data_IF_858471658833
#
_entry.id   IF_858471658833
#
_cell.length_a   1.000
_cell.length_b   1.000
_cell.length_c   1.000
_cell.angle_alpha   90.00
_cell.angle_beta   90.00
_cell.angle_gamma   90.00
#
_symmetry.space_group_name_H-M   'P 1'
#
loop_
_entity.id
_entity.type
_entity.pdbx_description
1 polymer ?
#
# COMPACT_ATOMS: atom_id res chain seq x y z
N UNK A 1 17.08 -4.64 -24.20
CA UNK A 1 17.17 -4.35 -22.82
C UNK A 1 17.45 -5.63 -21.65
N UNK A 2 18.01 -5.18 -21.15
CA UNK A 2 18.25 -6.38 -19.81
C UNK A 2 17.32 -5.95 -18.60
N UNK A 3 16.27 -6.30 -18.03
CA UNK A 3 15.77 -6.00 -16.92
C UNK A 3 16.17 -6.88 -15.67
N UNK A 4 16.71 -6.46 -14.17
CA UNK A 4 16.71 -7.24 -13.06
C UNK A 4 16.11 -6.63 -12.44
N UNK A 5 15.89 -7.62 -11.53
CA UNK A 5 14.76 -7.26 -10.40
C UNK A 5 15.60 -6.96 -9.18
N UNK A 6 15.31 -6.13 -8.29
CA UNK A 6 16.07 -5.33 -7.17
C UNK A 6 15.16 -6.91 -6.05
N UNK A 7 16.23 -7.57 -5.12
CA UNK A 7 16.18 -8.72 -4.11
C UNK A 7 15.43 -8.00 -2.91
N UNK A 8 14.40 -7.56 -3.30
CA UNK A 8 13.70 -7.22 -2.10
C UNK A 8 12.99 -7.89 -0.57
N UNK A 9 13.43 -9.16 -0.40
CA UNK A 9 12.73 -10.16 0.33
C UNK A 9 14.51 -9.88 1.31
N UNK A 10 15.59 -9.81 0.53
CA UNK A 10 16.72 -9.21 1.68
C UNK A 10 16.89 -7.75 2.54
N UNK A 11 15.90 -7.05 2.52
CA UNK A 11 15.24 -5.90 3.03
C UNK A 11 14.37 -6.26 4.21
N UNK A 12 13.69 -7.60 3.88
CA UNK A 12 12.40 -8.15 4.97
C UNK A 12 13.47 -8.81 5.90
N UNK A 13 14.30 -9.53 5.27
CA UNK A 13 15.20 -10.64 6.13
C UNK A 13 16.17 -9.34 6.93
N UNK A 14 16.75 -8.49 6.50
CA UNK A 14 18.11 -8.05 7.12
C UNK A 14 17.44 -6.66 8.34
N UNK A 15 16.16 -6.34 7.83
CA UNK A 15 15.50 -4.83 8.60
C UNK A 15 14.11 -5.12 8.85
N UNK A 16 13.35 -5.92 8.93
CA UNK A 16 11.72 -6.59 9.37
C UNK A 16 12.03 -7.42 9.96
N UNK A 17 12.26 -8.76 9.69
CA UNK A 17 12.15 -10.24 10.51
C UNK A 17 12.49 -10.36 11.98
N UNK A 18 11.64 -10.33 12.98
CA UNK A 18 11.73 -10.83 14.09
C UNK A 18 11.31 -9.32 14.78
N UNK A 19 10.83 -8.07 13.70
CA UNK A 19 10.41 -7.02 14.65
C UNK A 19 8.75 -6.64 14.54
N UNK A 20 8.55 -5.81 15.41
CA UNK A 20 6.94 -5.46 15.08
C UNK A 20 6.61 -4.51 14.16
N UNK A 21 5.95 -4.67 13.03
CA UNK A 21 5.74 -3.60 11.99
C UNK A 21 4.55 -2.53 12.46
N UNK A 22 4.89 -1.54 12.29
CA UNK A 22 3.87 -0.48 12.78
C UNK A 22 3.56 0.43 11.93
N UNK A 23 2.25 0.56 11.52
CA UNK A 23 2.49 1.80 10.26
C UNK A 23 1.57 2.95 10.62
N UNK A 24 2.34 4.12 10.21
CA UNK A 24 1.74 5.38 10.79
C UNK A 24 0.42 6.11 10.01
N UNK A 25 -0.40 6.52 10.05
CA UNK A 25 -0.63 7.22 9.02
C UNK A 25 0.09 8.77 9.93
N UNK A 26 -0.32 9.56 8.54
CA UNK A 26 0.37 11.16 8.21
C UNK A 26 0.05 11.93 9.73
N UNK A 27 -1.60 11.92 10.19
CA UNK A 27 -1.49 12.73 10.80
C UNK A 27 -1.22 11.95 12.63
N UNK A 28 -0.19 11.08 12.74
CA UNK A 28 0.61 10.08 13.54
C UNK A 28 1.96 10.96 13.53
N UNK A 29 2.23 10.84 12.50
CA UNK A 29 3.66 11.27 11.72
C UNK A 29 3.87 12.79 12.45
N UNK A 30 3.40 13.83 12.12
CA UNK A 30 2.74 14.80 12.56
C UNK A 30 2.86 15.08 13.59
N UNK A 31 1.79 14.32 14.79
CA UNK A 31 1.94 14.43 16.22
C UNK A 31 3.29 13.94 16.82
N UNK A 32 4.10 12.82 16.51
CA UNK A 32 5.19 13.08 16.72
C UNK A 32 6.42 14.05 16.74
N UNK A 33 6.07 14.26 15.39
CA UNK A 33 7.12 15.34 15.07
C UNK A 33 7.61 16.57 15.80
N UNK A 34 5.91 16.92 16.37
CA UNK A 34 5.78 18.54 16.80
C UNK A 34 6.24 18.55 18.47
N UNK A 35 6.70 17.00 18.75
CA UNK A 35 7.21 16.73 20.36
C UNK A 35 5.80 16.47 21.28
N UNK A 36 5.29 18.01 21.60
CA UNK A 36 3.98 18.41 22.45
C UNK A 36 3.95 16.99 23.85
N UNK A 37 2.99 16.74 23.74
CA UNK A 37 2.33 15.12 24.76
C UNK A 37 2.77 14.21 23.87
N UNK A 38 3.32 13.92 22.45
CA UNK A 38 3.71 12.83 22.01
C UNK A 38 5.44 12.65 21.95
N UNK A 39 5.72 13.66 23.01
CA UNK A 39 7.53 13.23 22.98
C UNK A 39 7.61 12.35 23.68
N UNK A 40 7.41 11.93 24.95
CA UNK A 40 7.77 10.25 25.63
C UNK A 40 7.23 9.06 24.44
N UNK A 41 6.34 9.34 23.67
CA UNK A 41 5.45 8.27 22.37
C UNK A 41 6.72 8.14 21.37
N UNK A 42 7.38 9.55 21.20
CA UNK A 42 8.05 9.64 20.23
C UNK A 42 9.67 8.68 20.64
N UNK A 43 10.01 9.40 21.92
CA UNK A 43 11.07 8.60 22.59
C UNK A 43 11.48 7.11 22.56
N UNK A 44 10.20 6.54 22.76
CA UNK A 44 9.56 5.04 22.97
C UNK A 44 9.80 4.36 21.65
N UNK A 45 9.14 4.78 20.78
CA UNK A 45 9.56 5.10 19.40
C UNK A 45 10.50 4.68 18.51
N UNK A 46 11.55 5.25 19.01
CA UNK A 46 13.01 5.78 18.55
C UNK A 46 13.82 4.82 19.32
N UNK A 47 13.47 4.20 20.65
CA UNK A 47 14.07 2.88 21.65
C UNK A 47 13.84 2.07 20.95
N UNK A 48 12.57 1.75 20.71
CA UNK A 48 11.94 0.33 20.14
C UNK A 48 13.06 -0.12 19.14
N UNK A 49 12.92 0.97 17.74
CA UNK A 49 13.76 0.82 16.57
C UNK A 49 14.94 0.58 16.91
N UNK A 50 15.59 1.09 18.33
CA UNK A 50 17.13 1.08 18.56
C UNK A 50 17.23 -0.15 18.67
N UNK A 51 16.44 -0.41 19.89
CA UNK A 51 16.46 -2.09 20.49
C UNK A 51 16.03 -3.08 19.08
N UNK A 52 15.70 -3.19 18.20
CA UNK A 52 15.40 -3.59 17.43
C UNK A 52 13.86 -4.25 17.44
N UNK A 53 13.09 -4.38 18.32
CA UNK A 53 11.88 -4.71 18.74
C UNK A 53 10.90 -4.23 17.59
N UNK A 54 10.59 -2.89 17.03
CA UNK A 54 9.75 -2.38 15.86
C UNK A 54 10.61 -1.39 14.97
N UNK A 55 9.80 -1.27 14.12
CA UNK A 55 9.90 -1.01 13.11
C UNK A 55 8.78 -0.08 12.51
N UNK A 56 8.77 0.97 11.74
CA UNK A 56 8.05 2.20 11.14
C UNK A 56 8.45 2.01 9.84
N UNK A 57 7.89 1.39 8.97
CA UNK A 57 7.96 1.53 7.46
C UNK A 57 7.26 2.60 6.84
N UNK A 58 8.26 3.52 6.38
CA UNK A 58 7.18 4.57 5.74
C UNK A 58 6.32 3.99 4.17
N UNK A 59 5.40 4.73 3.79
CA UNK A 59 4.48 4.59 2.87
C UNK A 59 4.48 4.89 1.02
N UNK A 60 3.99 4.96 0.81
CA UNK A 60 4.16 5.51 -0.58
C UNK A 60 3.21 6.71 -0.73
N UNK A 61 2.05 6.75 0.16
CA UNK A 61 1.27 8.26 0.67
C UNK A 61 1.99 8.72 1.61
N UNK A 62 2.63 8.32 2.64
CA UNK A 62 3.53 9.10 3.35
C UNK A 62 4.77 9.46 2.87
N UNK A 63 5.41 9.20 2.37
CA UNK A 63 6.72 9.69 1.06
C UNK A 63 6.03 11.16 0.65
N UNK A 64 4.39 10.92 0.02
CA UNK A 64 4.17 11.31 -0.84
C UNK A 64 3.99 13.04 -0.51
N UNK A 65 2.82 12.60 0.67
CA UNK A 65 2.92 13.78 2.00
C UNK A 65 3.37 14.72 2.82
N UNK A 66 5.12 13.87 2.63
CA UNK A 66 6.27 14.75 3.00
C UNK A 66 6.64 15.40 2.12
N UNK A 67 6.67 15.16 0.78
CA UNK A 67 7.32 16.14 -0.24
C UNK A 67 6.26 17.55 -0.20
N UNK A 68 4.78 17.25 -0.15
CA UNK A 68 3.67 18.46 0.02
C UNK A 68 3.98 19.28 1.04
N UNK A 69 4.97 19.25 2.05
CA UNK A 69 5.11 19.92 3.09
C UNK A 69 5.83 20.95 2.61
N UNK A 70 5.49 22.77 2.72
CA UNK A 70 6.20 23.54 2.07
C UNK A 70 6.98 23.98 2.39
N UNK A 71 6.90 24.16 3.73
CA UNK A 71 8.08 24.78 4.90
C UNK A 71 9.94 23.50 4.80
N UNK A 72 10.69 24.18 4.53
CA UNK A 72 11.88 23.64 4.11
C UNK A 72 12.53 22.74 5.43
N UNK A 73 11.93 23.74 6.17
CA UNK A 73 13.05 23.11 8.00
C UNK A 73 11.54 21.85 8.41
N UNK A 74 10.34 22.22 8.53
CA UNK A 74 9.25 21.63 8.81
C UNK A 74 9.44 20.02 7.94
N UNK A 75 10.00 20.52 6.29
CA UNK A 75 9.91 18.77 5.94
C UNK A 75 11.30 18.28 6.81
N UNK A 76 12.10 19.05 6.47
CA UNK A 76 13.68 18.01 7.21
C UNK A 76 13.78 17.65 8.21
N UNK A 77 12.89 18.20 9.46
CA UNK A 77 12.82 17.55 10.25
C UNK A 77 11.55 16.69 10.39
N UNK A 78 10.39 16.53 9.60
CA UNK A 78 9.78 15.56 9.63
C UNK A 78 10.27 14.00 8.78
N UNK A 79 10.96 14.68 7.97
CA UNK A 79 12.17 14.03 7.21
C UNK A 79 12.84 12.78 7.93
N UNK A 80 13.47 13.85 8.99
CA UNK A 80 14.87 13.33 9.80
C UNK A 80 14.40 12.15 11.09
N UNK A 81 12.62 12.42 11.58
CA UNK A 81 12.25 11.25 12.17
C UNK A 81 11.73 10.14 11.51
N UNK A 82 10.56 10.07 10.32
CA UNK A 82 10.44 9.02 9.15
C UNK A 82 12.15 8.43 9.26
N UNK A 83 13.37 8.91 8.57
CA UNK A 83 14.63 8.21 8.65
C UNK A 83 14.69 6.86 9.85
N UNK A 84 14.55 7.60 11.03
CA UNK A 84 14.87 7.11 12.54
C UNK A 84 13.82 6.20 12.55
N UNK A 85 12.84 6.20 12.31
CA UNK A 85 11.72 5.19 12.67
C UNK A 85 11.43 4.15 11.75
N UNK A 86 11.75 4.53 10.44
CA UNK A 86 11.94 3.50 9.18
C UNK A 86 13.24 2.81 8.81
N UNK A 87 14.32 2.91 9.03
CA UNK A 87 15.68 2.87 8.61
C UNK A 87 15.63 2.28 7.36
N UNK A 88 15.33 2.54 6.09
CA UNK A 88 15.43 2.73 5.01
C UNK A 88 14.30 1.55 4.46
N UNK A 89 13.33 1.67 5.31
CA UNK A 89 12.57 0.81 4.56
C UNK A 89 10.93 1.47 4.49
N UNK A 90 10.11 0.87 3.19
CA UNK A 90 9.19 1.90 2.48
C UNK A 90 7.88 0.83 2.01
N UNK A 91 7.08 0.23 2.15
CA UNK A 91 5.96 -0.39 1.71
C UNK A 91 5.92 -0.07 0.23
N UNK A 92 5.88 -1.17 -0.64
CA UNK A 92 5.51 -1.29 -1.69
C UNK A 92 4.44 -0.82 -2.50
N UNK A 93 4.22 0.34 -3.71
CA UNK A 93 2.66 0.82 -4.05
C UNK A 93 1.81 0.09 -4.16
N UNK A 94 0.71 0.45 -3.65
CA UNK A 94 -0.48 -0.46 -4.01
C UNK A 94 -0.60 -0.99 -5.34
N UNK A 95 -0.24 -0.38 -6.14
CA UNK A 95 -0.26 -1.10 -7.56
C UNK A 95 0.84 -2.42 -7.31
N UNK A 96 1.77 -2.50 -7.14
CA UNK A 96 2.97 -3.72 -6.93
C UNK A 96 1.72 -4.81 -6.18
N UNK A 97 1.23 -4.38 -5.26
CA UNK A 97 1.09 -4.80 -4.10
C UNK A 97 -0.35 -5.75 -4.67
N UNK A 98 -1.21 -5.29 -5.41
CA UNK A 98 -2.15 -5.48 -6.26
C UNK A 98 -1.84 -6.74 -7.01
N UNK A 99 -0.89 -6.60 -7.81
CA UNK A 99 -0.26 -7.13 -8.66
C UNK A 99 0.38 -8.33 -7.86
N UNK A 100 1.18 -8.28 -7.32
CA UNK A 100 1.44 -9.47 -6.18
C UNK A 100 0.27 -10.27 -5.48
N UNK A 101 -1.02 -9.71 -5.23
CA UNK A 101 -2.09 -10.18 -4.86
C UNK A 101 -2.73 -11.08 -6.01
N UNK A 102 -2.77 -10.35 -7.45
CA UNK A 102 -3.10 -11.12 -8.23
C UNK A 102 -2.70 -12.11 -8.50
N UNK A 103 -0.60 -12.23 -8.91
CA UNK A 103 0.01 -13.51 -9.07
C UNK A 103 -0.34 -14.16 -7.97
N UNK A 104 -0.94 -14.08 -6.73
CA UNK A 104 -0.93 -15.40 -5.87
C UNK A 104 -2.06 -15.90 -5.62
N UNK A 105 -3.53 -15.40 -6.94
CA UNK A 105 -4.59 -15.78 -7.09
C UNK A 105 -4.06 -16.55 -8.39
N UNK A 106 -3.05 -16.40 -9.06
CA UNK A 106 -3.03 -16.98 -10.31
C UNK A 106 -2.25 -18.49 -10.22
N UNK A 107 -1.49 -18.19 -8.77
CA UNK A 107 -0.55 -19.53 -8.55
C UNK A 107 -1.42 -20.26 -8.04
N UNK A 108 -2.82 -19.62 -6.86
CA UNK A 108 -3.10 -20.74 -6.11
C UNK A 108 -4.75 -21.60 -7.26
N UNK A 109 -4.63 -20.75 -8.85
CA UNK A 109 -5.95 -21.12 -9.16
C UNK A 109 -5.10 -22.22 -10.12
N UNK A 110 -4.10 -22.08 -11.12
CA UNK A 110 -3.40 -22.40 -12.18
C UNK A 110 -2.12 -23.62 -12.13
N UNK A 111 -1.56 -23.34 -10.98
CA UNK A 111 -0.45 -24.10 -10.77
C UNK A 111 -0.57 -25.42 -9.01
N UNK A 112 -1.45 -25.15 -8.64
CA UNK A 112 -1.67 -25.76 -7.40
C UNK A 112 -1.13 -25.55 -6.38
N UNK A 113 -0.12 -24.53 -6.16
CA UNK A 113 0.42 -23.76 -5.66
C UNK A 113 -0.78 -23.39 -4.16
N UNK A 114 0.26 -23.89 -2.82
CA UNK A 114 -0.29 -23.27 -1.87
C UNK A 114 0.68 -21.47 -1.44
N UNK A 115 -0.37 -20.87 -2.29
CA UNK A 115 0.26 -19.58 -2.13
C UNK A 115 -0.27 -18.72 -0.72
N UNK A 116 0.61 -18.96 0.06
CA UNK A 116 0.19 -17.68 0.91
C UNK A 116 1.05 -16.43 0.52
N UNK A 117 0.35 -15.14 0.78
CA UNK A 117 1.08 -14.19 0.34
C UNK A 117 2.12 -13.71 1.45
N UNK A 118 2.95 -13.40 0.81
CA UNK A 118 4.43 -13.20 1.90
C UNK A 118 4.37 -11.60 1.87
N UNK A 119 4.34 -11.63 3.33
CA UNK A 119 4.95 -10.43 3.95
C UNK A 119 5.84 -9.87 3.56
N UNK A 120 7.21 -10.43 3.22
CA UNK A 120 8.43 -10.42 2.78
C UNK A 120 8.31 -9.83 1.61
N UNK A 121 7.19 -9.68 0.67
CA UNK A 121 7.43 -9.03 -0.77
C UNK A 121 7.03 -7.62 -0.51
N UNK A 122 5.76 -7.37 0.21
CA UNK A 122 5.37 -6.35 0.34
C UNK A 122 5.78 -4.55 1.14
N UNK A 123 7.36 -4.80 1.18
CA UNK A 123 8.50 -4.05 1.63
C UNK A 123 9.53 -4.09 0.66
N UNK A 124 9.87 -3.23 0.95
CA UNK A 124 11.18 -2.58 -0.07
C UNK A 124 11.87 -1.31 0.42
N UNK A 125 13.53 -1.23 -0.34
CA UNK A 125 14.02 0.34 0.24
C UNK A 125 13.31 1.13 -0.09
N UNK A 126 13.70 2.78 0.58
CA UNK A 126 13.31 3.86 0.15
C UNK A 126 13.34 4.63 -1.32
N UNK A 127 14.04 4.08 -1.81
CA UNK A 127 14.52 4.62 -3.03
C UNK A 127 13.26 3.84 -4.15
N UNK A 128 12.71 2.83 -3.90
CA UNK A 128 11.80 2.02 -4.96
C UNK A 128 10.63 2.81 -4.90
N UNK A 129 10.66 3.27 -3.85
CA UNK A 129 9.10 4.92 -4.05
C UNK A 129 9.15 5.40 -5.07
N UNK A 130 10.65 5.88 -5.79
CA UNK A 130 10.85 6.25 -7.42
C UNK A 130 10.11 5.54 -8.29
N UNK A 131 10.29 4.03 -8.03
CA UNK A 131 10.01 3.69 -9.30
C UNK A 131 9.26 2.10 -8.84
N UNK A 132 9.48 1.22 -9.80
CA UNK A 132 8.62 -0.44 -9.69
C UNK A 132 9.75 -1.55 -9.21
N UNK A 133 11.24 -0.73 -8.83
CA UNK A 133 12.64 -2.06 -8.01
C UNK A 133 12.93 -2.90 -9.02
N UNK A 134 12.42 -2.20 -10.52
CA UNK A 134 13.18 -2.92 -11.40
C UNK A 134 14.49 -1.98 -11.94
N UNK A 135 15.55 -2.75 -12.02
CA UNK A 135 16.53 -1.76 -13.19
C UNK A 135 16.88 -2.22 -14.33
N UNK A 136 16.20 -1.45 -15.32
CA UNK A 136 16.80 -1.49 -16.67
C UNK A 136 17.80 -0.99 -17.04
N UNK A 137 18.32 -2.34 -17.94
CA UNK A 137 20.30 -2.17 -18.57
C UNK A 137 20.34 -2.35 -20.29
N UNK A 138 20.84 -1.34 -20.84
CA UNK A 138 21.23 -1.86 -22.50
C UNK A 138 21.54 -3.08 -22.46
N UNK A 139 21.49 -3.55 -23.62
CA UNK A 139 21.64 -5.00 -23.50
C UNK A 139 23.06 -5.56 -23.95
N UNK A 140 23.88 -4.57 -24.64
CA UNK A 140 25.02 -4.24 -24.22
C UNK A 140 26.04 -3.98 -23.06
N UNK A 141 25.21 -3.18 -21.61
CA UNK A 141 25.37 -3.54 -20.55
C UNK A 141 26.67 -4.86 -20.00
N UNK A 142 27.83 -4.30 -19.56
CA UNK A 142 28.70 -5.65 -19.14
C UNK A 142 28.08 -6.30 -18.03
N UNK A 143 27.99 -7.39 -17.77
CA UNK A 143 27.58 -7.88 -16.70
C UNK A 143 28.27 -7.98 -14.99
N UNK A 144 29.46 -7.37 -15.17
CA UNK A 144 30.32 -6.95 -13.96
C UNK A 144 29.38 -5.18 -13.72
N UNK A 145 29.30 -4.65 -14.43
CA UNK A 145 28.48 -3.24 -14.16
C UNK A 145 27.22 -3.23 -13.55
N UNK A 146 26.48 -3.98 -14.33
CA UNK A 146 24.86 -4.78 -13.84
C UNK A 146 24.91 -5.24 -12.32
N UNK A 147 25.77 -6.12 -12.03
CA UNK A 147 25.87 -6.50 -10.33
C UNK A 147 26.83 -5.27 -9.65
N UNK A 148 27.81 -4.41 -9.94
CA UNK A 148 28.08 -3.31 -8.92
C UNK A 148 26.73 -2.26 -9.09
N UNK A 149 25.89 -2.54 -9.88
CA UNK A 149 24.98 -1.47 -9.69
C UNK A 149 23.57 -2.28 -8.75
N UNK A 150 23.48 -3.52 -9.36
CA UNK A 150 22.43 -4.46 -8.12
C UNK A 150 22.90 -4.64 -6.69
N UNK A 151 24.29 -4.57 -7.09
CA UNK A 151 25.12 -4.64 -5.20
C UNK A 151 25.14 -3.50 -4.54
N UNK A 152 24.96 -2.07 -5.40
CA UNK A 152 25.53 -0.81 -4.44
C UNK A 152 23.83 -0.80 -4.40
N UNK A 153 22.96 -0.93 -5.01
CA UNK A 153 21.41 -1.14 -5.02
C UNK A 153 20.82 -1.38 -3.55
N UNK A 154 21.16 -2.95 -3.72
CA UNK A 154 21.12 -3.27 -2.56
C UNK A 154 21.64 -3.10 -1.13
N UNK A 155 22.71 -2.42 -1.23
CA UNK A 155 22.93 -1.62 -0.56
C UNK A 155 22.47 -1.26 0.44
N UNK A 156 22.23 -1.17 2.30
CA UNK A 156 21.08 -0.99 2.92
C UNK A 156 21.73 0.69 3.30
N UNK A 157 23.09 0.56 3.37
CA UNK A 157 23.72 1.88 4.28
C UNK A 157 23.60 3.27 3.03
N UNK A 158 23.40 3.12 1.57
CA UNK A 158 23.40 3.75 0.41
C UNK A 158 22.30 5.33 1.31
N UNK A 159 23.48 6.94 0.89
CA UNK A 159 22.75 7.71 1.39
C UNK A 159 21.12 7.67 0.18
N UNK A 160 20.84 7.35 -1.16
CA UNK A 160 19.54 7.43 -1.44
C UNK A 160 18.31 6.87 -0.32
N UNK A 161 18.94 6.15 0.14
CA UNK A 161 18.04 5.54 1.47
C UNK A 161 17.09 6.37 2.64
N UNK A 162 17.74 7.76 1.97
CA UNK A 162 17.01 8.86 3.87
C UNK A 162 16.44 9.64 2.48
N UNK A 163 14.86 9.75 3.28
CA UNK A 163 14.18 10.59 3.47
C UNK A 163 14.48 12.17 3.19
N UNK A 164 15.27 12.26 4.30
CA UNK A 164 16.16 14.11 4.47
C UNK A 164 16.75 14.13 2.87
N UNK A 165 17.92 13.16 2.83
CA UNK A 165 18.30 13.65 1.23
C UNK A 165 17.23 13.62 -0.13
N UNK A 166 16.43 12.42 -0.11
CA UNK A 166 15.35 12.65 -1.22
C UNK A 166 14.87 13.92 -1.04
N UNK A 167 14.09 14.80 0.18
CA UNK A 167 13.26 15.51 0.27
C UNK A 167 14.43 16.64 -0.53
N UNK A 168 15.50 16.78 -0.20
CA UNK A 168 16.46 17.90 -0.21
C UNK A 168 17.08 17.47 -1.95
N UNK A 169 17.08 16.70 -2.08
CA UNK A 169 17.85 16.46 -3.83
C UNK A 169 16.78 16.49 -4.70
N UNK A 170 15.66 15.90 -4.60
CA UNK A 170 14.56 15.50 -5.66
C UNK A 170 13.46 17.15 -5.63
N UNK A 171 13.57 17.32 -6.69
CA UNK A 171 12.58 18.88 -6.92
C UNK A 171 11.51 18.23 -6.26
N UNK A 172 10.67 19.35 -5.32
CA UNK A 172 9.49 18.90 -5.32
C UNK A 172 8.25 19.37 -5.47
N UNK A 173 8.40 20.26 -6.76
CA UNK A 173 7.61 20.82 -7.49
C UNK A 173 6.86 19.64 -8.54
N UNK A 174 7.38 18.71 -9.11
CA UNK A 174 7.79 18.09 -10.14
C UNK A 174 6.38 16.94 -9.27
N UNK A 175 6.94 16.19 -8.26
CA UNK A 175 6.39 15.43 -7.28
C UNK A 175 4.85 15.95 -6.90
N UNK A 176 4.88 16.97 -6.57
CA UNK A 176 3.82 17.80 -5.86
C UNK A 176 2.47 18.09 -6.68
N UNK A 177 2.82 18.24 -8.04
CA UNK A 177 2.33 18.32 -9.28
C UNK A 177 1.62 16.73 -9.64
N UNK A 178 2.45 15.85 -10.19
CA UNK A 178 1.90 14.35 -10.56
C UNK A 178 1.11 14.40 -9.42
N UNK A 179 1.28 14.56 -7.63
CA UNK A 179 -0.15 13.95 -6.76
C UNK A 179 -0.59 14.79 -7.01
N UNK A 180 -0.93 16.32 -7.03
CA UNK A 180 -2.19 17.30 -7.56
C UNK A 180 -3.12 16.67 -8.44
N UNK A 181 -2.55 16.20 -9.68
CA UNK A 181 -3.27 15.86 -11.02
C UNK A 181 -3.87 14.24 -10.26
N UNK A 182 -3.45 12.91 -9.57
CA UNK A 182 -4.09 12.09 -9.23
C UNK A 182 -5.16 12.28 -8.27
N UNK A 183 -4.73 13.12 -7.40
CA UNK A 183 -5.89 13.77 -6.21
C UNK A 183 -7.14 14.76 -6.85
N UNK A 184 -7.07 15.45 -7.64
CA UNK A 184 -7.66 16.01 -8.56
C UNK A 184 -8.82 15.14 -9.40
N UNK A 185 -8.21 14.03 -10.45
CA UNK A 185 -9.18 12.67 -10.93
C UNK A 185 -10.01 11.89 -10.01
N UNK A 186 -8.93 11.82 -8.55
CA UNK A 186 -9.73 10.76 -7.67
C UNK A 186 -10.93 11.45 -7.21
N UNK A 187 -10.58 13.30 -6.46
CA UNK A 187 -11.74 13.56 -6.11
C UNK A 187 -13.15 13.55 -7.08
N UNK A 188 -12.51 14.17 -8.64
CA UNK A 188 -13.84 13.95 -9.92
C UNK A 188 -14.42 12.65 -9.97
N UNK A 189 -14.14 12.00 -10.05
CA UNK A 189 -14.15 10.42 -9.97
C UNK A 189 -15.21 10.11 -8.99
N UNK A 190 -15.08 10.26 -7.73
CA UNK A 190 -15.90 10.25 -6.70
C UNK A 190 -16.80 11.04 -6.45
N UNK A 191 -17.08 12.48 -6.64
CA UNK A 191 -17.80 13.66 -7.09
C UNK A 191 -18.84 12.83 -7.55
N UNK A 192 -18.67 12.43 -9.58
CA UNK A 192 -19.04 12.22 -10.20
C UNK A 192 -20.11 10.86 -9.83
N UNK A 193 -19.66 9.84 -8.87
CA UNK A 193 -19.97 8.84 -8.64
C UNK A 193 -21.12 9.06 -7.66
N UNK A 194 -20.42 9.82 -6.84
CA UNK A 194 -22.35 10.18 -5.52
C UNK A 194 -23.12 11.02 -6.53
N UNK A 195 -23.00 12.02 -7.54
CA UNK A 195 -24.04 12.62 -8.26
C UNK A 195 -25.02 11.64 -8.89
N UNK A 196 -24.19 10.80 -9.89
CA UNK A 196 -25.03 9.82 -10.70
C UNK A 196 -25.62 8.95 -9.44
N UNK A 197 -25.46 8.49 -8.43
CA UNK A 197 -26.15 8.05 -6.89
C UNK A 197 -26.98 8.87 -6.85
N UNK A 198 -27.22 10.13 -6.20
CA UNK A 198 -28.03 10.58 -5.95
C UNK A 198 -29.31 11.30 -6.76
N UNK A 199 -29.00 10.88 -8.31
CA UNK A 199 -29.57 10.61 -9.53
C UNK A 199 -30.89 9.83 -9.73
N UNK A 200 -30.14 9.02 -9.59
CA UNK A 200 -30.74 7.75 -9.58
C UNK A 200 -31.09 6.76 -8.61
N UNK A 201 -32.89 6.89 -8.06
CA UNK A 201 -33.59 5.83 -6.97
C UNK A 201 -33.02 4.96 -6.40
N UNK A 202 -32.33 4.00 -7.85
CA UNK A 202 -32.04 2.43 -7.65
C UNK A 202 -30.83 2.28 -6.84
N UNK A 203 -29.92 3.42 -7.72
CA UNK A 203 -28.45 3.42 -6.87
C UNK A 203 -28.35 4.30 -5.39
N UNK A 204 -29.06 5.15 -5.29
CA UNK A 204 -29.60 5.71 -3.59
C UNK A 204 -29.73 4.66 -3.00
N UNK A 205 -30.75 3.80 -3.09
CA UNK A 205 -31.23 2.04 -2.28
C UNK A 205 -30.12 1.34 -2.24
N UNK A 206 -29.20 1.28 -3.01
CA UNK A 206 -27.97 0.31 -3.42
C UNK A 206 -27.07 -0.04 -1.74
N UNK A 207 -27.14 -1.31 -1.27
CA UNK A 207 -27.50 -1.93 -0.29
C UNK A 207 -25.69 -2.02 -0.50
N UNK A 208 -25.23 -1.84 1.46
CA UNK A 208 -23.36 -2.08 1.49
C UNK A 208 -22.78 -3.17 1.06
N UNK A 209 -23.48 -3.98 0.58
CA UNK A 209 -22.90 -5.52 0.62
C UNK A 209 -22.78 -5.25 -1.32
N UNK A 210 -24.21 -4.76 -1.61
CA UNK A 210 -23.94 -4.45 -2.87
C UNK A 210 -23.25 -3.84 -3.76
N UNK A 211 -22.81 -2.45 -2.98
CA UNK A 211 -21.85 -1.39 -3.10
C UNK A 211 -20.34 -2.31 -3.07
N UNK A 212 -20.26 -2.73 -2.03
CA UNK A 212 -18.66 -3.77 -2.11
C UNK A 212 -18.37 -4.68 -2.92
N UNK A 213 -19.35 -5.71 -3.46
CA UNK A 213 -19.52 -6.33 -4.34
C UNK A 213 -18.89 -5.86 -5.95
N UNK A 214 -19.42 -5.00 -6.47
CA UNK A 214 -19.24 -3.92 -7.44
C UNK A 214 -17.86 -3.04 -7.18
N UNK A 215 -17.57 -2.43 -6.47
CA UNK A 215 -15.63 -2.14 -5.59
C UNK A 215 -14.71 -3.70 -5.75
N UNK A 216 -15.19 -4.66 -5.67
CA UNK A 216 -14.58 -6.37 -5.99
C UNK A 216 -14.73 -6.26 -7.44
N UNK A 217 -15.57 -6.40 -8.43
CA UNK A 217 -15.55 -6.73 -9.89
C UNK A 217 -14.56 -5.42 -10.50
N UNK A 218 -14.78 -3.73 -9.84
CA UNK A 218 -13.73 -2.99 -10.51
C UNK A 218 -12.12 -3.38 -10.44
N UNK A 219 -12.19 -3.49 -8.64
CA UNK A 219 -10.42 -4.13 -8.46
C UNK A 219 -10.75 -5.09 -9.55
N UNK A 220 -11.26 -5.58 -9.71
CA UNK A 220 -10.89 -7.20 -10.62
C UNK A 220 -10.44 -7.28 -11.77
N UNK A 221 -11.41 -6.05 -12.42
CA UNK A 221 -11.24 -6.08 -13.93
C UNK A 221 -9.91 -5.04 -14.32
N UNK A 222 -9.88 -3.91 -13.10
CA UNK A 222 -8.43 -3.40 -13.61
C UNK A 222 -7.73 -3.00 -13.29
N UNK A 223 -7.07 -4.52 -12.03
CA UNK A 223 -5.90 -4.73 -11.44
C UNK A 223 -5.80 -6.27 -11.51
N UNK A 224 -6.72 -7.28 -11.62
CA UNK A 224 -5.98 -8.82 -11.57
C UNK A 224 -6.13 -9.09 -12.72
N UNK A 225 -7.16 -8.55 -13.10
CA UNK A 225 -7.08 -9.34 -15.14
C UNK A 225 -5.94 -9.35 -15.76
N UNK A 226 -5.58 -7.95 -15.64
CA UNK A 226 -4.51 -7.76 -16.36
C UNK A 226 -3.01 -8.20 -15.75
N UNK A 227 -2.99 -8.06 -14.46
CA UNK A 227 -1.59 -9.05 -14.05
C UNK A 227 -2.36 -10.73 -14.55
N UNK A 228 -3.36 -10.83 -14.37
CA UNK A 228 -3.02 -12.62 -14.76
C UNK A 228 -3.15 -12.59 -16.14
N UNK A 229 -3.35 -11.12 -16.88
CA UNK A 229 -2.91 -11.43 -18.91
C UNK A 229 -1.28 -12.00 -19.04
N UNK A 230 -0.88 -10.96 -17.86
CA UNK A 230 0.77 -10.83 -18.33
C UNK A 230 1.62 -12.13 -18.20
N UNK A 231 0.58 -13.09 -16.45
CA UNK A 231 1.36 -14.44 -16.23
C UNK A 231 0.53 -15.54 -17.41
N UNK A 232 -0.12 -15.26 -17.95
CA UNK A 232 -1.04 -16.39 -19.10
C UNK A 232 -0.36 -16.61 -20.30
N UNK A 233 0.10 -15.24 -20.36
CA UNK A 233 0.93 -15.06 -21.93
C UNK A 233 2.15 -15.43 -21.76
N UNK A 234 2.66 -15.33 -20.71
CA UNK A 234 3.98 -16.55 -20.61
C UNK A 234 4.03 -17.55 -20.49
N UNK A 235 2.83 -18.25 -19.55
CA UNK A 235 2.83 -19.58 -19.29
C UNK A 235 2.53 -20.60 -20.04
N UNK A 236 1.40 -19.89 -21.42
CA UNK A 236 0.48 -20.40 -22.81
C UNK A 236 1.50 -19.98 -24.06
N UNK A 237 2.31 -19.06 -23.71
CA UNK A 237 2.42 -18.38 -25.22
C UNK A 237 1.26 -17.41 -25.71
N UNK A 238 1.61 -17.73 -27.08
CA UNK A 238 0.60 -16.71 -28.04
C UNK A 238 -0.36 -17.51 -28.24
N UNK A 239 -1.11 -18.88 -27.37
CA UNK A 239 -2.48 -19.18 -27.56
C UNK A 239 -3.07 -18.58 -26.81
N UNK A 240 -3.60 -17.78 -27.63
CA UNK A 240 -4.93 -16.78 -27.65
C UNK A 240 -6.44 -17.35 -27.13
N UNK A 241 -6.48 -18.88 -27.45
CA UNK A 241 -7.41 -19.62 -27.00
C UNK A 241 -7.85 -19.86 -25.41
N UNK A 242 -6.34 -20.43 -25.36
CA UNK A 242 -6.38 -20.79 -24.03
C UNK A 242 -6.14 -19.91 -22.99
N UNK A 243 -5.47 -18.51 -23.76
CA UNK A 243 -5.37 -17.13 -22.49
C UNK A 243 -7.45 -17.13 -21.90
N UNK A 244 -8.01 -16.44 -23.47
CA UNK A 244 -9.46 -16.49 -23.22
C UNK A 244 -10.21 -17.63 -22.14
N UNK A 245 -9.77 -19.09 -22.05
CA UNK A 245 -10.19 -19.85 -21.50
C UNK A 245 -9.75 -19.45 -20.21
N UNK A 246 -8.77 -19.35 -20.19
CA UNK A 246 -8.44 -19.56 -18.33
C UNK A 246 -8.87 -17.88 -17.65
N UNK A 247 -8.72 -17.22 -18.50
CA UNK A 247 -9.70 -15.55 -18.07
C UNK A 247 -10.85 -15.69 -17.73
N UNK A 248 -11.69 -16.85 -18.62
CA UNK A 248 -13.31 -17.07 -18.22
C UNK A 248 -13.01 -17.85 -16.98
N UNK A 249 -12.48 -18.55 -16.68
CA UNK A 249 -12.14 -19.34 -15.68
C UNK A 249 -12.13 -18.23 -14.20
N UNK A 250 -11.21 -17.53 -14.27
CA UNK A 250 -11.14 -16.34 -13.52
C UNK A 250 -12.44 -15.44 -13.52
N UNK A 251 -13.12 -15.57 -14.08
CA UNK A 251 -14.30 -15.26 -14.47
C UNK A 251 -14.43 -13.82 -14.62
N UNK A 252 -14.19 -13.24 -15.44
CA UNK A 252 -14.24 -12.24 -16.65
C UNK A 252 -16.19 -12.40 -17.12
N UNK A 253 -16.81 -13.17 -17.54
CA UNK A 253 -17.63 -13.23 -17.89
C UNK A 253 -18.99 -12.86 -16.50
N UNK A 254 -19.19 -13.84 -15.19
CA UNK A 254 -20.14 -13.92 -14.13
C UNK A 254 -19.66 -14.51 -13.28
N UNK A 255 -19.07 -14.24 -12.36
CA UNK A 255 -18.67 -15.18 -11.07
C UNK A 255 -19.45 -14.71 -10.42
N UNK A 256 -20.84 -15.27 -9.84
CA UNK A 256 -21.68 -14.90 -8.45
C UNK A 256 -20.66 -14.72 -7.42
N UNK A 257 -21.51 -13.42 -6.86
CA UNK A 257 -20.58 -12.60 -6.08
C UNK A 257 -20.17 -13.15 -4.87
N UNK A 258 -20.59 -14.42 -4.35
CA UNK A 258 -20.44 -15.37 -3.10
C UNK A 258 -18.84 -15.88 -3.52
N UNK A 259 -18.75 -16.59 -5.18
CA UNK A 259 -17.12 -16.78 -5.00
C UNK A 259 -15.75 -15.69 -5.18
N UNK A 260 -16.52 -14.76 -6.03
CA UNK A 260 -16.02 -13.34 -5.78
C UNK A 260 -15.58 -12.65 -4.16
N UNK A 261 -16.40 -12.53 -3.50
CA UNK A 261 -16.07 -12.64 -2.32
C UNK A 261 -15.15 -13.26 -1.65
N UNK A 262 -15.20 -14.75 -1.69
CA UNK A 262 -14.81 -15.79 -1.27
C UNK A 262 -13.05 -15.31 -1.82
N UNK A 263 -12.90 -15.46 -3.39
CA UNK A 263 -11.69 -15.02 -3.82
C UNK A 263 -10.75 -14.20 -2.73
N UNK A 264 -11.68 -12.92 -3.14
CA UNK A 264 -10.86 -11.59 -2.49
C UNK A 264 -10.40 -11.63 -0.70
N UNK A 265 -11.53 -12.23 -0.12
CA UNK A 265 -11.18 -12.64 1.42
C UNK A 265 -9.54 -13.33 1.49
N UNK A 266 -9.72 -14.26 0.56
CA UNK A 266 -8.72 -15.76 0.72
C UNK A 266 -7.35 -15.21 -0.21
N UNK A 267 -7.34 -14.40 -1.09
CA UNK A 267 -6.08 -13.83 -1.63
C UNK A 267 -5.74 -13.20 -2.41
N UNK A 268 -6.68 -11.88 -1.99
CA UNK A 268 -6.91 -10.36 -2.63
C UNK A 268 -7.16 -9.52 -0.89
N UNK A 269 -6.55 -9.80 0.17
CA UNK A 269 -6.46 -9.15 0.82
C UNK A 269 -6.56 -7.18 1.04
N UNK A 270 -5.46 -6.74 0.69
CA UNK A 270 -5.58 -5.52 0.52
C UNK A 270 -6.57 -4.87 -0.18
N UNK A 271 -6.89 -5.74 -1.86
CA UNK A 271 -8.02 -5.29 -2.72
C UNK A 271 -8.99 -5.34 -1.87
N UNK A 272 -8.97 -6.56 -1.00
CA UNK A 272 -10.65 -6.68 0.32
C UNK A 272 -11.21 -5.40 0.68
N UNK A 273 -9.55 -5.33 1.69
CA UNK A 273 -9.46 -4.19 2.47
C UNK A 273 -10.38 -2.69 1.79
N UNK A 274 -9.40 -2.26 0.79
CA UNK A 274 -10.02 -1.10 -0.18
C UNK A 274 -11.27 -1.34 -0.38
N UNK A 275 -11.94 -1.89 -1.35
CA UNK A 275 -13.46 -3.01 -1.61
C UNK A 275 -14.08 -2.58 -0.40
N UNK A 276 -13.77 -2.98 0.69
CA UNK A 276 -14.87 -2.44 1.95
C UNK A 276 -14.91 -1.23 2.05
N UNK A 277 -13.60 -0.65 2.29
CA UNK A 277 -13.31 1.40 2.33
C UNK A 277 -14.32 1.83 1.36
N UNK A 278 -14.16 1.68 0.46
CA UNK A 278 -14.61 2.42 -0.93
C UNK A 278 -16.20 2.15 -0.99
N UNK A 279 -16.28 0.61 -0.62
CA UNK A 279 -18.06 -0.18 -0.92
C UNK A 279 -18.85 1.08 0.41
N UNK A 280 -18.40 0.81 1.74
CA UNK A 280 -18.98 1.37 2.47
C UNK A 280 -19.01 3.29 2.76
N UNK A 281 -17.73 3.71 2.37
CA UNK A 281 -17.88 5.18 1.71
C UNK A 281 -18.76 5.44 0.22
N UNK A 282 -19.17 4.20 -0.34
CA UNK A 282 -19.69 5.09 -1.54
C UNK A 282 -21.75 4.91 -1.03
N UNK A 283 -21.55 3.86 -0.30
CA UNK A 283 -23.26 4.38 0.66
C UNK A 283 -23.28 5.10 1.23
N UNK A 284 -22.12 6.31 1.64
CA UNK A 284 -22.86 7.24 3.03
C UNK A 284 -22.51 8.55 1.88
N UNK A 285 -23.97 8.70 1.56
CA UNK A 285 -24.16 10.26 0.58
C UNK A 285 -24.13 11.12 1.24
N UNK A 286 -23.83 11.36 2.64
CA UNK A 286 -24.01 12.57 3.71
C UNK A 286 -22.36 13.22 3.56
N UNK A 287 -21.64 11.95 3.16
CA UNK A 287 -20.06 12.66 3.37
C UNK A 287 -19.66 13.20 2.08
N UNK A 288 -18.94 13.99 2.18
CA UNK A 288 -17.86 14.77 0.96
C UNK A 288 -16.95 14.05 0.52
N UNK A 289 -16.59 13.96 -0.10
CA UNK A 289 -15.15 13.24 -0.85
C UNK A 289 -14.10 13.96 -0.57
N UNK A 290 -12.65 14.36 -0.08
CA UNK A 290 -11.86 15.09 0.33
C UNK A 290 -10.89 14.08 -0.44
N UNK A 291 -9.61 15.03 -0.86
CA UNK A 291 -8.41 14.72 -1.34
C UNK A 291 -7.90 13.90 -0.62
N UNK A 292 -8.00 13.84 0.86
CA UNK A 292 -7.24 12.92 1.61
C UNK A 292 -7.86 11.51 1.62
N UNK A 293 -8.93 11.60 1.16
CA UNK A 293 -10.07 10.36 1.08
C UNK A 293 -8.71 8.86 0.49
N UNK A 294 -7.99 9.41 -0.50
CA UNK A 294 -7.38 8.83 -1.51
C UNK A 294 -6.07 8.24 -0.70
N UNK A 295 -5.41 8.86 0.12
CA UNK A 295 -4.49 8.24 0.78
C UNK A 295 -4.67 7.53 2.14
N UNK A 296 -5.77 7.77 2.83
CA UNK A 296 -6.51 7.19 3.95
C UNK A 296 -6.80 5.72 3.45
N UNK A 297 -7.53 5.25 2.41
CA UNK A 297 -7.57 4.29 1.86
C UNK A 297 -6.52 3.46 1.44
N UNK A 298 -5.32 4.07 0.84
CA UNK A 298 -4.13 3.36 0.33
C UNK A 298 -3.46 3.00 1.71
N UNK A 299 -3.38 3.63 2.21
CA UNK A 299 -2.40 3.59 3.66
C UNK A 299 -3.28 2.23 4.36
N UNK A 300 -4.63 2.46 4.66
CA UNK A 300 -5.19 1.50 5.69
C UNK A 300 -5.28 0.02 4.84
N UNK A 301 -5.65 -0.27 3.86
CA UNK A 301 -5.61 -1.49 2.80
C UNK A 301 -4.45 -2.17 2.86
N UNK A 302 -3.53 -1.67 3.14
CA UNK A 302 -1.86 -1.99 3.02
C UNK A 302 -1.78 -2.25 4.36
N UNK A 303 -1.76 -1.74 5.39
CA UNK A 303 -1.64 -1.19 6.85
C UNK A 303 -2.18 -2.70 8.06
N UNK A 304 -3.71 -2.64 7.10
CA UNK A 304 -4.32 -3.91 7.96
C UNK A 304 -3.86 -4.96 7.77
N UNK A 305 -3.60 -5.52 6.78
CA UNK A 305 -2.62 -6.47 5.99
C UNK A 305 -1.47 -6.90 6.12
N UNK A 306 -1.16 -6.15 6.49
CA UNK A 306 0.85 -6.15 6.25
C UNK A 306 1.38 -6.10 7.64
N UNK A 307 0.87 -5.08 8.14
CA UNK A 307 1.52 -4.18 9.33
C UNK A 307 0.73 -5.17 10.62
N UNK A 308 1.51 -5.12 12.34
CA UNK A 308 0.72 -5.56 13.09
C UNK A 308 0.14 -4.62 13.68
N UNK A 309 0.48 -2.94 13.46
CA UNK A 309 -0.56 -2.25 14.09
C UNK A 309 -0.83 -1.01 13.11
N UNK A 310 -1.96 -0.30 13.07
CA UNK A 310 -2.25 0.91 12.62
C UNK A 310 -2.56 1.64 13.00
N UNK A 311 -1.69 3.10 13.12
CA UNK A 311 -2.05 4.15 14.03
C UNK A 311 -2.68 5.54 13.07
N UNK A 312 -3.91 5.24 13.48
CA UNK A 312 -4.70 6.81 12.87
C UNK A 312 -4.93 7.66 14.40
N UNK A 313 -5.05 8.89 14.37
CA UNK A 313 -6.04 9.70 14.95
C UNK A 313 -7.40 10.15 14.05
N UNK A 314 -7.27 9.65 12.64
CA UNK A 314 -8.65 9.64 12.10
C UNK A 314 -9.68 8.68 12.60
N UNK A 315 -10.84 9.61 13.36
CA UNK A 315 -11.82 8.52 13.94
C UNK A 315 -13.10 8.51 12.78
N UNK A 316 -12.79 8.54 11.79
CA UNK A 316 -13.97 8.80 10.60
C UNK A 316 -13.39 7.32 10.03
N UNK A 317 -11.93 7.04 9.49
CA UNK A 317 -11.51 5.97 9.16
C UNK A 317 -11.22 4.70 9.75
N UNK A 318 -10.84 5.19 11.24
CA UNK A 318 -10.51 3.95 12.59
C UNK A 318 -11.97 3.18 12.61
N UNK A 319 -12.98 4.24 12.55
CA UNK A 319 -14.41 3.56 12.77
C UNK A 319 -14.66 2.50 11.51
N UNK A 320 -14.51 3.06 10.33
CA UNK A 320 -14.72 2.00 9.52
C UNK A 320 -13.37 0.75 9.52
N UNK A 321 -11.82 0.45 9.83
CA UNK A 321 -11.43 -0.48 9.98
C UNK A 321 -11.92 -1.36 11.14
N UNK A 322 -12.86 -0.49 11.93
CA UNK A 322 -13.02 -1.65 13.00
C UNK A 322 -14.52 -2.33 12.94
N UNK A 323 -15.03 -1.83 11.16
CA UNK A 323 -16.60 -2.63 11.25
C UNK A 323 -16.56 -4.01 11.54
N UNK A 324 -17.20 -4.67 11.76
CA UNK A 324 -17.66 -6.33 11.61
C UNK A 324 -17.40 -6.83 9.96
N UNK A 325 -17.29 -6.05 9.35
CA UNK A 325 -17.02 -6.51 7.58
C UNK A 325 -15.66 -6.88 7.39
N UNK A 326 -14.85 -6.40 7.92
CA UNK A 326 -13.27 -6.33 7.53
C UNK A 326 -13.01 -7.88 7.49
N UNK A 327 -12.01 -8.23 6.42
CA UNK A 327 -11.90 -9.68 6.13
C UNK A 327 -10.32 -10.40 7.15
N UNK A 328 -10.64 -11.57 7.49
CA UNK A 328 -9.89 -12.12 8.36
C UNK A 328 -8.31 -11.92 8.18
N UNK A 329 -7.90 -11.72 6.81
CA UNK A 329 -6.53 -11.34 6.67
C UNK A 329 -6.37 -9.91 7.03
N UNK A 330 -7.15 -8.92 7.67
CA UNK A 330 -7.40 -7.65 7.92
C UNK A 330 -7.09 -7.76 9.63
N UNK A 331 -5.66 -8.30 9.82
CA UNK A 331 -5.45 -8.46 11.34
C UNK A 331 -4.68 -7.41 12.25
N UNK A 332 -4.17 -6.34 11.64
CA UNK A 332 -3.50 -5.27 12.16
C UNK A 332 -3.99 -4.57 13.46
N UNK A 333 -3.50 -4.76 14.05
CA UNK A 333 -3.99 -3.65 15.69
C UNK A 333 -4.55 -2.49 15.05
N UNK A 334 -5.95 -1.85 15.63
CA UNK A 334 -5.94 -0.30 14.93
C UNK A 334 -5.75 0.68 16.41
N UNK A 335 -4.81 1.66 16.23
CA UNK A 335 -4.59 2.16 17.56
C UNK A 335 -4.76 3.43 17.11
N UNK A 336 -5.81 4.62 18.25
CA UNK A 336 -6.27 5.98 18.19
C UNK A 336 -5.82 7.29 18.39
N UNK A 337 -4.82 6.69 19.09
CA UNK A 337 -3.72 7.94 19.46
C UNK A 337 -2.35 7.56 20.20
N UNK A 338 -1.54 8.53 20.00
CA UNK A 338 -0.32 7.98 20.36
C UNK A 338 -0.27 7.61 21.49
N UNK A 339 -0.80 7.62 22.92
CA UNK A 339 -0.73 6.98 23.68
C UNK A 339 -1.10 5.57 23.89
N UNK A 340 -2.12 5.16 22.88
CA UNK A 340 -2.21 3.42 22.76
C UNK A 340 -1.30 3.08 22.14
N UNK A 341 -0.64 3.49 20.92
CA UNK A 341 0.63 3.20 20.61
C UNK A 341 1.97 2.82 21.68
N UNK A 342 2.28 3.98 22.36
CA UNK A 342 3.01 3.63 23.26
C UNK A 342 2.96 2.61 24.24
N UNK A 343 1.16 2.71 24.89
CA UNK A 343 1.09 1.32 25.62
C UNK A 343 1.23 0.12 25.09
N UNK A 344 1.25 -0.12 23.74
CA UNK A 344 0.91 -1.69 22.62
C UNK A 344 2.55 -1.52 22.70
N UNK A 345 3.55 -0.52 22.58
CA UNK A 345 5.04 -0.88 22.37
C UNK A 345 5.67 -1.23 23.42
N UNK A 346 4.83 -1.13 25.25
CA UNK A 346 5.42 -1.22 26.47
C UNK A 346 5.08 -2.34 26.98
N UNK A 347 3.58 -3.10 26.22
CA UNK A 347 3.43 -4.34 26.29
C UNK A 347 3.95 -5.50 25.79
N UNK A 348 4.89 -4.87 25.08
CA UNK A 348 5.18 -5.74 23.84
C UNK A 348 6.47 -6.83 24.24
#
# INVERSE_FOLDING_TARGET
MKVQPIDFRRVYAERIEGRKLIYLDNNIWILLRDGGAAKACRDHCLEAVRKGRAIFPVSYAAVSELFGIPSPSLRASQAELMDALCMGVTSRSPEIIFRLEARHLYARLFESAESRILRNEAYTSLPDYLGTGELEFAADTPASVVEVVINAWNDIDLPGRSLRWLSQEIPSAAQTERHAEKLKEYVALMENLRARRLADPKERSLDRNTAILRERVALFRSSVIPACQDLLARDCGADAAEIRRRLSELGAGEIGGKRMTQRFRASLPSMEVAAQLHGMRAVDLQRRTRPQDFWDIEHASFAMVYADAFVSADGGLTALLEAKTMPPTASAKVLKTVDALEQWLGAA
#
